data_IF_533588119538
#
_entry.id   IF_533588119538
#
_cell.length_a   1.000
_cell.length_b   1.000
_cell.length_c   1.000
_cell.angle_alpha   90.00
_cell.angle_beta   90.00
_cell.angle_gamma   90.00
#
_symmetry.space_group_name_H-M   'P 1'
#
loop_
_entity.id
_entity.type
_entity.pdbx_description
1 polymer ?
#
# COMPACT_ATOMS: atom_id res chain seq x y z
N UNK A 1 36.34 -8.68 -10.98
CA UNK A 1 35.43 -9.53 -10.92
C UNK A 1 34.48 -8.36 -10.28
N UNK A 2 33.54 -7.31 -10.62
CA UNK A 2 32.59 -6.44 -9.33
C UNK A 2 32.26 -7.08 -8.57
N UNK A 3 32.78 -6.60 -7.95
CA UNK A 3 31.84 -6.72 -6.16
C UNK A 3 30.30 -6.67 -6.32
N UNK A 4 29.32 -7.03 -6.51
CA UNK A 4 27.84 -6.06 -6.72
C UNK A 4 27.43 -6.25 -4.86
N UNK A 5 26.88 -4.96 -4.77
CA UNK A 5 27.40 -4.15 -3.11
C UNK A 5 25.96 -5.43 -2.39
N UNK A 6 26.05 -5.85 -1.38
CA UNK A 6 24.89 -6.44 -0.41
C UNK A 6 23.88 -6.08 -0.46
N UNK A 7 22.87 -6.13 -0.38
CA UNK A 7 21.87 -5.34 0.74
C UNK A 7 22.00 -5.40 2.06
N UNK A 8 21.99 -4.37 2.03
CA UNK A 8 22.27 -3.98 3.92
C UNK A 8 21.63 -3.60 4.56
N UNK A 9 20.77 -4.17 5.51
CA UNK A 9 19.43 -4.19 6.96
C UNK A 9 20.01 -2.78 7.73
N UNK A 10 19.57 -1.67 7.28
CA UNK A 10 19.90 -0.55 8.67
C UNK A 10 18.30 -0.26 9.46
N UNK A 11 18.87 -0.61 10.64
CA UNK A 11 17.93 -0.53 11.55
C UNK A 11 17.79 1.37 11.57
N UNK A 12 16.32 1.75 11.59
CA UNK A 12 15.88 2.66 11.87
C UNK A 12 16.03 3.11 13.61
N UNK A 13 16.82 4.12 13.66
CA UNK A 13 17.56 4.45 15.13
C UNK A 13 16.23 4.92 16.31
N UNK A 14 15.46 5.36 16.16
CA UNK A 14 14.14 5.20 16.92
C UNK A 14 13.40 4.38 17.31
N UNK A 15 13.10 4.34 18.76
CA UNK A 15 11.29 3.30 18.93
C UNK A 15 10.35 4.19 18.18
N UNK A 16 10.27 3.59 16.94
CA UNK A 16 8.93 4.51 16.35
C UNK A 16 8.13 3.05 15.71
N UNK A 17 6.95 3.51 16.53
CA UNK A 17 5.78 2.42 15.90
C UNK A 17 5.16 2.52 14.74
N UNK A 18 5.03 1.72 13.72
CA UNK A 18 3.69 1.82 13.20
C UNK A 18 2.27 1.15 13.54
N UNK A 19 1.17 1.74 13.07
CA UNK A 19 -0.16 1.32 13.38
C UNK A 19 -0.14 1.34 14.99
N UNK A 20 -1.30 0.80 15.51
CA UNK A 20 -1.81 1.30 17.13
C UNK A 20 -1.98 -0.41 17.28
N UNK A 21 -1.78 -0.49 18.62
CA UNK A 21 -2.22 -2.04 19.47
C UNK A 21 -3.19 -2.36 19.26
N UNK A 22 -4.16 -1.75 18.97
CA UNK A 22 -5.74 -2.30 18.38
C UNK A 22 -5.58 -2.57 16.94
N UNK A 23 -4.77 -2.13 15.71
CA UNK A 23 -5.27 -2.30 14.62
C UNK A 23 -4.96 -4.44 14.17
N UNK A 24 -5.35 -4.48 12.96
CA UNK A 24 -5.81 -5.77 12.51
C UNK A 24 -4.57 -6.25 11.67
N UNK A 25 -3.41 -5.40 11.74
CA UNK A 25 -2.21 -5.70 11.25
C UNK A 25 -1.97 -6.72 10.19
N UNK A 26 -2.81 -7.85 10.50
CA UNK A 26 -2.37 -9.30 9.56
C UNK A 26 -2.40 -9.16 8.19
N UNK A 27 -1.75 -9.70 7.76
CA UNK A 27 -1.50 -9.60 5.96
C UNK A 27 -1.42 -8.08 5.79
N UNK A 28 -1.03 -6.83 6.73
CA UNK A 28 -0.29 -5.64 6.13
C UNK A 28 0.54 -5.55 5.23
N UNK A 29 0.31 -4.60 3.54
CA UNK A 29 1.45 -4.59 2.52
C UNK A 29 1.65 -3.40 2.52
N UNK A 30 3.19 -3.11 2.64
CA UNK A 30 3.89 -1.57 2.07
C UNK A 30 4.38 -1.29 1.43
N UNK A 31 4.26 0.13 0.41
CA UNK A 31 5.20 0.33 -0.72
C UNK A 31 5.79 1.55 -0.43
N UNK A 32 7.02 2.14 -0.84
CA UNK A 32 7.28 3.32 -1.09
C UNK A 32 7.14 3.74 -2.32
N UNK A 33 6.67 5.35 -1.82
CA UNK A 33 6.25 6.20 -3.40
C UNK A 33 6.86 7.40 -2.81
N UNK A 34 6.02 8.03 -3.12
CA UNK A 34 5.97 9.73 -3.15
C UNK A 34 7.09 10.14 -4.69
N UNK A 35 6.29 11.53 -4.91
CA UNK A 35 7.69 12.19 -5.66
C UNK A 35 9.16 11.74 -5.50
N UNK A 36 9.71 11.52 -4.35
CA UNK A 36 10.89 11.72 -3.78
C UNK A 36 11.14 10.53 -3.11
N UNK A 37 10.22 9.24 -3.67
CA UNK A 37 10.43 7.76 -2.65
C UNK A 37 10.60 8.41 -1.28
N UNK A 38 9.68 8.92 -0.37
CA UNK A 38 9.80 9.42 1.01
C UNK A 38 8.38 9.46 1.68
N UNK A 39 7.60 8.83 1.24
CA UNK A 39 6.36 8.63 1.55
C UNK A 39 6.42 6.97 1.28
N UNK A 40 5.98 6.00 2.73
CA UNK A 40 5.50 4.91 2.76
C UNK A 40 3.72 4.58 2.76
N UNK A 41 3.66 4.00 1.93
CA UNK A 41 2.02 4.32 2.03
C UNK A 41 1.87 2.50 2.64
N UNK A 42 1.00 2.12 3.67
CA UNK A 42 0.67 0.88 4.26
C UNK A 42 -1.03 0.82 4.03
N UNK A 43 -1.50 -0.22 3.37
CA UNK A 43 -2.82 -1.10 3.06
C UNK A 43 -3.14 -1.94 4.47
N UNK A 44 -3.90 -1.90 5.20
CA UNK A 44 -4.30 -3.22 6.29
C UNK A 44 -5.47 -3.09 6.64
N UNK A 45 -6.37 -3.78 6.77
CA UNK A 45 -7.45 -4.53 7.54
C UNK A 45 -8.06 -3.03 8.33
N UNK A 46 -9.46 -3.38 8.34
CA UNK A 46 -10.78 -3.69 7.17
C UNK A 46 -10.71 -3.20 5.95
N UNK A 47 -9.94 -1.88 5.38
CA UNK A 47 -10.00 -1.00 4.76
C UNK A 47 -9.09 0.37 4.66
N UNK A 48 -8.10 0.05 5.25
CA UNK A 48 -7.80 1.40 5.50
C UNK A 48 -6.08 1.52 4.80
N UNK A 49 -5.62 2.68 4.32
CA UNK A 49 -4.80 2.97 3.91
C UNK A 49 -3.95 4.61 4.56
N UNK A 50 -2.75 3.92 4.83
CA UNK A 50 -1.97 5.25 5.72
C UNK A 50 -0.46 5.26 5.08
N UNK A 51 -0.29 6.66 5.04
CA UNK A 51 0.96 7.12 4.61
C UNK A 51 1.63 7.58 5.59
N UNK A 52 3.05 7.37 5.55
CA UNK A 52 3.58 7.82 6.78
C UNK A 52 5.10 8.49 6.25
N UNK A 53 5.36 9.50 6.47
CA UNK A 53 6.82 10.03 5.70
C UNK A 53 7.70 9.46 6.70
N UNK A 54 9.04 8.96 5.42
CA UNK A 54 9.99 8.08 5.74
C UNK A 54 10.87 8.86 6.25
N UNK A 55 11.38 9.89 5.91
CA UNK A 55 12.39 10.82 7.34
C UNK A 55 12.17 11.40 8.27
N UNK A 56 10.65 11.05 9.03
CA UNK A 56 9.99 11.06 10.41
C UNK A 56 9.32 10.14 10.95
N UNK A 57 9.45 8.98 9.60
CA UNK A 57 8.72 8.26 10.50
C UNK A 57 7.12 8.16 10.80
N UNK A 58 6.88 9.35 11.04
CA UNK A 58 5.57 10.00 11.27
C UNK A 58 4.29 9.40 10.67
N UNK A 59 3.19 9.29 10.76
CA UNK A 59 1.48 8.85 9.74
C UNK A 59 1.34 10.32 9.37
N UNK A 60 1.01 10.80 8.34
CA UNK A 60 0.30 11.81 7.30
C UNK A 60 -0.82 12.42 8.42
N UNK A 61 -1.07 13.43 8.53
CA UNK A 61 -2.57 13.85 9.15
C UNK A 61 -3.11 14.54 7.91
N UNK A 62 -4.49 14.48 8.34
CA UNK A 62 -5.36 15.44 7.03
C UNK A 62 -5.44 14.60 6.00
N UNK A 63 -5.25 13.27 5.82
CA UNK A 63 -5.44 12.18 4.43
C UNK A 63 -6.82 12.53 4.23
N UNK A 64 -7.56 12.81 2.86
CA UNK A 64 -8.43 12.50 2.67
C UNK A 64 -8.47 11.26 1.53
N UNK A 65 -10.26 10.88 1.83
CA UNK A 65 -10.37 9.45 1.46
C UNK A 65 -9.06 8.04 1.88
N UNK A 66 -8.93 8.20 2.78
CA UNK A 66 -8.18 6.81 3.04
C UNK A 66 -8.61 5.80 3.56
N UNK A 67 -10.09 5.73 3.43
CA UNK A 67 -10.74 4.66 3.54
C UNK A 67 -10.88 3.87 2.18
N UNK A 68 -10.05 2.56 1.86
CA UNK A 68 -10.07 1.55 0.40
C UNK A 68 -11.59 1.48 0.17
N UNK A 69 -12.35 1.91 -0.90
CA UNK A 69 -13.52 1.55 -1.28
C UNK A 69 -13.70 -0.17 -2.00
N UNK A 70 -14.32 -1.18 -1.07
CA UNK A 70 -14.28 -2.79 -1.19
C UNK A 70 -15.36 -2.92 -1.58
N UNK A 71 -15.66 -3.70 -2.18
CA UNK A 71 -16.84 -4.74 -2.60
C UNK A 71 -17.14 -5.63 -1.22
N UNK A 72 -18.16 -5.40 -0.83
CA UNK A 72 -18.61 -6.46 0.59
C UNK A 72 -18.52 -7.96 0.40
N UNK A 73 -17.05 -7.95 1.35
CA UNK A 73 -16.73 -9.49 1.66
C UNK A 73 -16.35 -9.53 3.16
N UNK A 74 -16.63 -10.90 3.61
CA UNK A 74 -16.28 -10.85 5.16
C UNK A 74 -14.73 -11.06 5.64
N UNK A 75 -13.63 -10.24 4.98
CA UNK A 75 -12.59 -10.78 5.49
C UNK A 75 -12.22 -9.20 5.61
N UNK A 76 -12.79 -8.26 4.74
CA UNK A 76 -11.86 -6.89 4.49
C UNK A 76 -10.59 -6.93 3.63
N UNK A 77 -10.07 -6.37 3.57
CA UNK A 77 -8.68 -5.90 2.82
C UNK A 77 -7.27 -6.50 3.59
N UNK A 78 -7.18 -7.67 3.55
CA UNK A 78 -5.82 -8.40 4.19
C UNK A 78 -5.22 -9.34 3.53
N UNK A 79 -4.23 -9.69 3.44
CA UNK A 79 -3.35 -10.67 2.93
C UNK A 79 -3.73 -10.34 1.26
N UNK A 80 -3.84 -8.95 1.04
CA UNK A 80 -3.81 -8.77 -0.78
C UNK A 80 -2.78 -8.45 -1.42
N UNK A 81 -3.18 -8.17 -2.94
CA UNK A 81 -1.97 -7.97 -3.43
C UNK A 81 -1.78 -6.28 -3.46
N UNK A 82 -1.18 -5.57 -3.02
CA UNK A 82 -0.97 -4.04 -3.50
C UNK A 82 1.08 -3.64 -3.83
N UNK A 83 0.75 -3.51 -5.37
CA UNK A 83 1.47 -3.41 -6.19
C UNK A 83 1.54 -1.92 -6.91
N UNK A 84 3.05 -0.92 -7.37
CA UNK A 84 3.02 -0.15 -7.97
C UNK A 84 2.73 -0.33 -9.28
N UNK A 85 1.59 0.71 -9.92
CA UNK A 85 1.72 0.81 -11.64
C UNK A 85 2.40 0.70 -12.42
N UNK A 86 3.27 -0.41 -13.46
CA UNK A 86 3.63 0.15 -14.25
C UNK A 86 3.53 0.00 -15.28
N UNK A 87 4.27 1.54 -16.63
CA UNK A 87 3.82 1.62 -17.70
C UNK A 87 5.21 1.58 -18.33
N UNK A 88 5.40 0.89 -20.01
CA UNK A 88 7.14 0.87 -20.17
C UNK A 88 8.03 0.55 -19.60
N UNK A 89 7.74 -0.30 -18.58
CA UNK A 89 8.53 -0.55 -17.82
C UNK A 89 8.62 0.38 -16.22
N UNK A 90 8.13 1.39 -16.39
CA UNK A 90 8.40 2.56 -15.01
C UNK A 90 7.36 2.43 -14.63
N UNK A 91 7.35 2.62 -13.34
CA UNK A 91 6.85 2.86 -12.07
C UNK A 91 6.27 4.52 -12.31
N UNK A 92 4.82 4.22 -12.08
CA UNK A 92 4.00 5.29 -12.26
C UNK A 92 3.77 6.25 -10.97
N UNK A 93 4.57 7.38 -10.38
CA UNK A 93 4.28 8.11 -9.38
C UNK A 93 3.25 7.93 -8.52
N UNK A 94 3.00 7.13 -7.46
CA UNK A 94 1.64 7.41 -6.81
C UNK A 94 0.42 6.81 -7.12
N UNK A 95 0.65 5.97 -7.80
CA UNK A 95 -0.23 4.68 -8.48
C UNK A 95 -0.24 3.33 -8.27
N UNK A 96 -1.05 3.03 -7.33
CA UNK A 96 -0.76 1.37 -7.48
C UNK A 96 -2.08 1.00 -7.46
N UNK A 97 -1.74 -0.57 -7.88
CA UNK A 97 -3.10 -1.34 -7.92
C UNK A 97 -2.75 -2.52 -6.56
N UNK A 98 -4.59 -2.43 -6.23
CA UNK A 98 -4.48 -3.65 -5.36
C UNK A 98 -5.98 -4.18 -5.72
N UNK A 99 -5.57 -5.28 -5.50
CA UNK A 99 -6.18 -7.05 -5.80
C UNK A 99 -6.75 -7.63 -4.10
N UNK A 100 -7.84 -7.54 -4.00
CA UNK A 100 -7.98 -8.90 -3.17
C UNK A 100 -10.03 -8.80 -3.24
N UNK A 101 -9.66 -10.67 -2.97
CA UNK A 101 -10.95 -11.07 -3.39
C UNK A 101 -12.43 -10.58 -4.78
N UNK A 102 -13.09 -10.10 -4.57
CA UNK A 102 -13.68 -9.09 -5.21
C UNK A 102 -13.59 -8.23 -5.56
N UNK A 103 -12.18 -7.43 -4.68
CA UNK A 103 -12.01 -5.87 -5.05
C UNK A 103 -10.56 -5.90 -6.11
N UNK A 104 -10.84 -5.25 -7.06
CA UNK A 104 -9.76 -4.81 -7.89
C UNK A 104 -9.88 -2.89 -7.87
N UNK A 105 -8.40 -2.68 -7.81
CA UNK A 105 -8.48 -0.85 -7.93
C UNK A 105 -7.35 -0.55 -8.22
N UNK A 106 -7.29 0.15 -9.27
CA UNK A 106 -6.38 1.72 -9.30
C UNK A 106 -6.42 2.56 -8.53
N UNK A 107 -5.52 2.58 -7.29
CA UNK A 107 -4.93 3.90 -6.27
C UNK A 107 -4.22 4.89 -6.88
N UNK A 108 -4.59 5.80 -6.79
CA UNK A 108 -4.13 7.13 -7.02
C UNK A 108 -3.94 8.30 -5.73
N UNK A 109 -2.11 8.51 -5.53
CA UNK A 109 -2.97 9.45 -4.16
C UNK A 109 -1.85 10.82 -4.54
N UNK A 110 -2.43 11.61 -4.55
CA UNK A 110 -2.35 13.57 -4.70
C UNK A 110 -1.67 13.72 -3.62
N UNK A 111 -0.26 14.35 -3.68
CA UNK A 111 0.77 14.63 -2.90
C UNK A 111 0.39 15.69 -2.32
N UNK A 112 -0.32 17.29 -3.34
CA UNK A 112 -0.52 18.35 -2.68
C UNK A 112 -1.71 18.00 -1.73
N UNK A 113 -2.79 17.59 -2.39
CA UNK A 113 -4.12 17.84 -1.73
C UNK A 113 -3.98 16.52 -0.81
N UNK A 114 -3.61 15.77 -0.71
CA UNK A 114 -3.22 14.43 0.39
C UNK A 114 -4.54 13.63 0.05
N UNK A 115 -5.06 13.78 -0.84
CA UNK A 115 -5.94 12.49 -1.42
C UNK A 115 -5.86 11.63 -2.11
N UNK A 116 -6.54 10.15 -1.70
CA UNK A 116 -6.90 9.08 -2.17
C UNK A 116 -7.99 9.61 -3.78
N UNK A 117 -7.75 8.78 -5.06
CA UNK A 117 -8.58 8.60 -5.83
C UNK A 117 -8.57 6.96 -6.17
N UNK A 118 -9.92 6.40 -6.24
CA UNK A 118 -9.88 5.23 -6.93
C UNK A 118 -10.73 5.02 -8.08
N UNK A 119 -10.20 4.42 -8.82
CA UNK A 119 -11.08 3.66 -10.00
C UNK A 119 -10.99 2.39 -9.86
N UNK A 120 -12.07 1.97 -10.24
CA UNK A 120 -12.57 0.22 -10.22
C UNK A 120 -11.98 -0.84 -11.53
N UNK A 121 -11.09 -1.25 -11.10
CA UNK A 121 -10.65 -2.27 -12.15
C UNK A 121 -11.30 -3.76 -12.12
N UNK A 122 -11.43 -4.24 -13.48
CA UNK A 122 -12.16 -5.44 -13.77
C UNK A 122 -11.08 -6.66 -12.99
N UNK A 123 -11.57 -7.67 -12.32
CA UNK A 123 -11.02 -8.64 -11.66
C UNK A 123 -11.38 -10.29 -12.11
N UNK A 124 -10.60 -10.71 -12.50
CA UNK A 124 -10.45 -12.11 -12.81
C UNK A 124 -11.05 -12.94 -12.12
N UNK A 125 -12.24 -13.42 -12.50
CA UNK A 125 -13.16 -15.04 -11.90
C UNK A 125 -12.08 -15.49 -11.30
N UNK A 126 -11.23 -16.10 -11.85
CA UNK A 126 -10.41 -17.29 -11.39
C UNK A 126 -9.49 -16.60 -10.38
N UNK A 127 -9.26 -15.31 -10.24
CA UNK A 127 -8.85 -14.88 -8.85
C UNK A 127 -9.35 -15.06 -7.57
N UNK A 128 -10.99 -15.07 -7.71
CA UNK A 128 -11.83 -14.55 -6.62
C UNK A 128 -11.86 -15.42 -5.17
N UNK A 129 -11.43 -16.69 -5.63
CA UNK A 129 -11.14 -17.38 -4.46
C UNK A 129 -10.06 -17.57 -3.88
N UNK A 130 -9.24 -16.60 -4.35
CA UNK A 130 -7.84 -16.74 -3.70
C UNK A 130 -8.14 -15.99 -2.41
N UNK A 131 -7.53 -16.55 -1.42
CA UNK A 131 -7.73 -15.74 0.35
C UNK A 131 -6.34 -14.72 0.43
N UNK A 132 -5.05 -15.14 -0.21
CA UNK A 132 -4.23 -14.92 0.04
C UNK A 132 -3.42 -14.52 -1.23
N UNK A 133 -2.78 -13.19 -1.43
CA UNK A 133 -2.34 -12.99 -2.85
C UNK A 133 -0.85 -12.43 -2.94
N UNK A 134 0.09 -12.89 -1.58
CA UNK A 134 1.18 -12.80 -1.77
C UNK A 134 2.28 -13.94 -0.71
N UNK A 135 2.94 -14.52 -1.18
CA UNK A 135 4.11 -15.24 -0.07
C UNK A 135 4.73 -13.85 0.24
#
# INVERSE_FOLDING_TARGET
SISQPFNTWIQYNQDTTIGKLENNLKGLRGLIGGINNDLLFITYCPENIEVIDLKTMKSLIGIKNGIIPREKHKYGIQYHCFVPLTMNNEKVINHFILFCHNTGLLIKYDEQNKSFDYQKLPICPDLNDYTIYSL
#
